data_IF_679110310133
#
_entry.id   IF_679110310133
#
_cell.length_a   1.000
_cell.length_b   1.000
_cell.length_c   1.000
_cell.angle_alpha   90.00
_cell.angle_beta   90.00
_cell.angle_gamma   90.00
#
_symmetry.space_group_name_H-M   'P 1'
#
loop_
_entity.id
_entity.type
_entity.pdbx_description
1 polymer ?
#
# COMPACT_ATOMS: atom_id res chain seq x y z
N UNK A 1 -12.31 -13.74 -29.22
CA UNK A 1 -12.80 -12.79 -28.08
C UNK A 1 -11.30 -12.52 -27.66
N UNK A 2 -10.81 -11.04 -28.23
CA UNK A 2 -9.64 -10.36 -26.81
C UNK A 2 -9.65 -10.28 -25.66
N UNK A 3 -9.93 -11.05 -24.92
CA UNK A 3 -9.63 -10.69 -23.41
C UNK A 3 -8.86 -9.07 -23.32
N UNK A 4 -9.54 -8.04 -23.04
CA UNK A 4 -8.76 -6.75 -22.33
C UNK A 4 -8.49 -7.20 -20.97
N UNK A 5 -7.33 -7.31 -20.93
CA UNK A 5 -6.95 -7.34 -19.21
C UNK A 5 -6.82 -6.26 -19.00
N UNK A 6 -8.03 -6.03 -17.87
CA UNK A 6 -8.25 -4.61 -16.76
C UNK A 6 -6.47 -4.60 -15.91
N UNK A 7 -6.26 -3.85 -15.45
CA UNK A 7 -5.00 -3.78 -14.57
C UNK A 7 -5.12 -4.53 -13.74
N UNK A 8 -3.85 -5.89 -13.46
CA UNK A 8 -3.83 -6.74 -12.11
C UNK A 8 -3.12 -5.72 -11.47
N UNK A 9 -3.36 -6.10 -9.97
CA UNK A 9 -3.10 -5.51 -9.12
C UNK A 9 -2.42 -6.35 -7.70
N UNK A 10 -1.77 -6.43 -7.74
CA UNK A 10 -1.14 -7.93 -6.51
C UNK A 10 0.13 -7.23 -5.63
N UNK A 11 0.27 -7.63 -4.17
CA UNK A 11 1.14 -7.62 -3.70
C UNK A 11 1.79 -8.84 -2.72
N UNK A 12 3.31 -8.80 -3.09
CA UNK A 12 4.09 -9.88 -2.86
C UNK A 12 4.51 -9.47 -1.59
N UNK A 13 4.33 -10.11 -0.44
CA UNK A 13 4.64 -10.17 1.35
C UNK A 13 6.01 -10.92 1.68
N UNK A 14 7.02 -9.82 2.36
CA UNK A 14 8.34 -10.50 2.83
C UNK A 14 8.83 -11.70 2.24
N UNK A 15 7.83 -12.66 3.13
CA UNK A 15 7.76 -14.34 3.19
C UNK A 15 7.22 -14.63 2.10
N UNK A 16 7.12 -14.13 0.74
CA UNK A 16 6.57 -14.16 -0.40
C UNK A 16 5.54 -15.05 -0.75
N UNK A 17 3.78 -14.52 0.12
CA UNK A 17 2.91 -14.83 -0.32
C UNK A 17 2.24 -13.73 -0.94
N UNK A 18 2.05 -14.25 -2.36
CA UNK A 18 1.55 -13.52 -3.42
C UNK A 18 0.05 -13.30 -3.04
N UNK A 19 -0.41 -12.33 -2.83
CA UNK A 19 -2.08 -11.88 -2.74
C UNK A 19 -2.19 -10.90 -4.39
N UNK A 20 -2.81 -11.87 -5.04
CA UNK A 20 -3.72 -10.73 -5.66
C UNK A 20 -5.23 -9.79 -5.31
N UNK A 21 -5.10 -8.77 -5.96
CA UNK A 21 -6.44 -8.04 -5.41
C UNK A 21 -7.54 -8.25 -6.47
N UNK A 22 -6.94 -8.82 -7.96
CA UNK A 22 -8.25 -8.85 -8.75
C UNK A 22 -8.29 -10.36 -9.40
N UNK A 23 -9.49 -10.62 -8.84
CA UNK A 23 -10.40 -11.74 -9.73
C UNK A 23 -11.32 -11.65 -10.26
N UNK A 24 -11.33 -12.30 -11.55
CA UNK A 24 -11.75 -11.99 -12.47
C UNK A 24 -13.77 -12.15 -12.29
N UNK A 25 -14.47 -12.29 -11.10
CA UNK A 25 -15.67 -12.12 -10.76
C UNK A 25 -15.78 -11.61 -9.39
N UNK A 26 -14.87 -11.94 -8.16
CA UNK A 26 -15.01 -11.63 -6.55
C UNK A 26 -14.66 -10.42 -5.82
N UNK A 27 -13.41 -10.03 -6.64
CA UNK A 27 -12.63 -9.00 -6.36
C UNK A 27 -11.81 -8.06 -7.63
N UNK A 28 -12.11 -6.47 -7.27
CA UNK A 28 -11.58 -5.83 -8.06
C UNK A 28 -10.96 -4.38 -7.85
N UNK A 29 -9.67 -4.00 -8.25
CA UNK A 29 -9.76 -2.77 -7.90
C UNK A 29 -10.24 -2.04 -8.58
N UNK A 30 -11.51 -0.86 -7.72
CA UNK A 30 -11.86 0.11 -8.45
C UNK A 30 -11.41 1.28 -8.87
N UNK A 31 -10.40 1.92 -7.85
CA UNK A 31 -9.96 2.98 -7.74
C UNK A 31 -8.72 2.79 -7.08
N UNK A 32 -7.19 3.53 -7.74
CA UNK A 32 -6.35 4.18 -6.88
C UNK A 32 -6.46 5.58 -6.28
N UNK A 33 -6.80 5.63 -5.72
CA UNK A 33 -6.98 7.15 -5.02
C UNK A 33 -5.84 7.39 -4.71
N UNK A 34 -4.75 8.81 -5.49
CA UNK A 34 -3.61 8.99 -5.46
C UNK A 34 -3.15 8.87 -6.46
N UNK A 35 -1.71 9.42 -6.53
CA UNK A 35 -0.54 9.53 -7.82
C UNK A 35 -0.18 8.90 -7.56
N UNK A 36 -0.25 7.72 -8.03
CA UNK A 36 1.03 6.82 -8.29
C UNK A 36 2.39 6.81 -9.45
N UNK A 37 2.12 8.14 -9.63
CA UNK A 37 3.80 8.86 -10.69
C UNK A 37 4.74 9.42 -9.12
N UNK A 38 5.31 10.10 -9.96
CA UNK A 38 6.54 10.30 -9.35
C UNK A 38 6.42 10.94 -7.87
N UNK A 39 7.35 10.18 -6.90
CA UNK A 39 7.22 10.77 -5.22
C UNK A 39 7.49 12.58 -5.56
N UNK A 40 7.92 13.11 -4.26
CA UNK A 40 8.24 14.26 -4.50
C UNK A 40 9.44 14.11 -4.18
N UNK A 41 10.58 14.82 -4.77
CA UNK A 41 11.95 15.46 -4.30
C UNK A 41 12.31 16.17 -3.46
N UNK A 42 13.28 16.40 -2.66
CA UNK A 42 13.37 17.62 -1.72
C UNK A 42 15.24 17.15 -2.34
N UNK A 43 15.75 18.79 -2.83
CA UNK A 43 16.72 18.86 -2.80
C UNK A 43 17.45 19.59 -1.54
N UNK A 44 18.87 18.97 -1.77
CA UNK A 44 19.46 19.42 -0.76
C UNK A 44 20.67 20.29 -1.17
N UNK A 45 20.16 21.69 -0.69
CA UNK A 45 20.97 22.40 -1.54
C UNK A 45 22.13 23.87 -0.18
N UNK A 46 23.02 23.87 -0.67
CA UNK A 46 24.20 24.97 0.09
C UNK A 46 24.77 26.02 -0.31
N UNK A 47 24.79 27.19 0.59
CA UNK A 47 25.53 28.15 0.15
C UNK A 47 26.71 27.83 0.12
N UNK A 48 27.57 27.68 -0.73
CA UNK A 48 29.15 28.29 -0.74
C UNK A 48 29.52 29.44 -0.53
N UNK A 49 30.67 29.87 -0.05
CA UNK A 49 31.01 31.09 -0.18
C UNK A 49 31.43 31.42 -1.51
N UNK A 50 31.53 32.82 -2.22
CA UNK A 50 31.20 33.40 -3.37
C UNK A 50 30.60 32.67 -4.26
N UNK A 51 29.55 31.56 -4.34
CA UNK A 51 28.56 31.42 -4.98
C UNK A 51 27.39 32.33 -5.15
N UNK A 52 27.07 32.53 -6.39
CA UNK A 52 25.93 32.97 -6.77
C UNK A 52 24.83 32.22 -6.61
N UNK A 53 23.91 32.52 -5.90
CA UNK A 53 23.00 30.78 -5.75
C UNK A 53 23.53 30.10 -4.58
N UNK A 54 22.08 28.89 -4.97
CA UNK A 54 22.25 27.49 -3.86
C UNK A 54 22.85 26.72 -4.94
N UNK A 55 24.08 25.71 -4.52
CA UNK A 55 24.39 24.61 -5.05
C UNK A 55 23.65 23.65 -4.70
N UNK A 56 23.86 22.71 -5.07
CA UNK A 56 22.33 21.66 -5.38
C UNK A 56 23.74 20.51 -4.61
N UNK A 57 23.74 20.14 -3.11
CA UNK A 57 24.69 18.94 -2.53
C UNK A 57 24.25 17.34 -2.85
N UNK A 58 22.54 17.49 -2.98
CA UNK A 58 21.83 15.90 -2.91
C UNK A 58 20.57 16.05 -3.25
N UNK A 59 20.22 15.39 -3.49
CA UNK A 59 18.82 14.90 -3.63
C UNK A 59 17.95 13.87 -2.73
N UNK A 60 16.78 13.95 -2.20
CA UNK A 60 16.30 12.42 -1.57
C UNK A 60 14.55 12.63 -2.23
N UNK A 61 14.28 11.38 -2.59
CA UNK A 61 12.76 10.91 -3.06
C UNK A 61 11.91 10.71 -1.67
N UNK A 62 11.35 11.94 -1.46
CA UNK A 62 10.18 11.48 -0.20
C UNK A 62 8.82 10.37 -0.43
N UNK A 63 8.81 9.64 0.51
CA UNK A 63 7.73 8.57 0.97
C UNK A 63 6.12 9.20 0.51
N UNK A 64 5.56 8.16 -0.24
CA UNK A 64 4.19 8.40 -1.04
C UNK A 64 3.63 7.89 -0.37
N UNK A 65 2.26 8.34 0.22
CA UNK A 65 0.78 7.16 0.28
C UNK A 65 0.47 7.43 -1.03
N UNK A 66 -0.13 6.06 -1.03
CA UNK A 66 -1.23 5.89 -1.91
C UNK A 66 -2.27 4.85 -1.83
N UNK A 67 -3.68 4.68 -2.02
CA UNK A 67 -4.61 4.31 -1.62
C UNK A 67 -4.92 3.55 -2.58
N UNK A 68 -6.12 2.12 -2.65
CA UNK A 68 -6.57 1.15 -3.30
C UNK A 68 -8.31 0.61 -2.80
N UNK A 69 -8.68 1.20 -3.77
CA UNK A 69 -10.16 1.31 -3.09
C UNK A 69 -10.41 -0.39 -4.06
N UNK A 70 -10.36 -1.59 -3.10
CA UNK A 70 -11.20 -2.72 -3.48
C UNK A 70 -12.53 -2.79 -3.29
N UNK A 71 -12.87 -3.37 -4.39
CA UNK A 71 -14.35 -4.03 -3.91
C UNK A 71 -14.15 -5.56 -4.02
N UNK A 72 -15.15 -6.01 -3.13
CA UNK A 72 -15.31 -7.35 -2.89
C UNK A 72 -17.24 -7.66 -2.97
N UNK A 73 -17.07 -8.46 -4.11
CA UNK A 73 -18.17 -8.74 -4.29
C UNK A 73 -18.50 -10.44 -3.38
N UNK A 74 -19.60 -9.72 -2.48
CA UNK A 74 -19.98 -10.86 -1.10
C UNK A 74 -21.28 -11.04 -1.05
N UNK A 75 -21.93 -12.13 -1.45
CA UNK A 75 -23.25 -12.48 -1.38
C UNK A 75 -23.47 -12.71 -0.27
N UNK A 76 -24.45 -11.26 0.27
CA UNK A 76 -24.90 -11.08 1.63
C UNK A 76 -24.29 -11.70 2.77
N UNK A 77 -23.34 -12.61 3.35
CA UNK A 77 -22.83 -13.32 4.21
C UNK A 77 -21.79 -12.42 4.82
N UNK A 78 -22.14 -12.30 5.96
CA UNK A 78 -21.54 -11.66 7.45
C UNK A 78 -19.91 -11.95 7.70
N UNK A 79 -20.15 -14.24 7.57
CA UNK A 79 -19.22 -14.75 7.88
C UNK A 79 -17.84 -14.35 6.47
N UNK A 80 -18.36 -14.70 5.37
CA UNK A 80 -17.61 -14.02 4.24
C UNK A 80 -16.79 -13.19 4.63
N UNK A 81 -17.77 -12.04 5.19
CA UNK A 81 -16.97 -10.42 5.15
C UNK A 81 -15.86 -10.57 6.00
N UNK A 82 -15.84 -11.16 7.01
CA UNK A 82 -14.82 -11.04 8.51
C UNK A 82 -13.66 -12.16 7.64
N UNK A 83 -14.41 -13.09 7.00
CA UNK A 83 -12.91 -14.47 7.12
C UNK A 83 -12.22 -13.49 5.55
N UNK A 84 -12.74 -12.61 4.89
CA UNK A 84 -11.99 -11.60 3.61
C UNK A 84 -11.11 -10.78 4.31
N UNK A 85 -12.03 -10.04 5.23
CA UNK A 85 -10.99 -8.78 6.17
C UNK A 85 -9.97 -9.21 6.66
N UNK A 86 -10.04 -10.68 7.55
CA UNK A 86 -8.84 -11.46 8.64
C UNK A 86 -7.80 -11.29 7.25
N UNK A 87 -8.05 -11.97 6.53
CA UNK A 87 -6.85 -12.20 5.05
C UNK A 87 -6.35 -11.05 4.80
N UNK A 88 -6.99 -10.24 3.82
CA UNK A 88 -6.54 -9.28 3.64
C UNK A 88 -5.40 -8.68 5.41
N UNK A 89 -6.10 -8.51 6.14
CA UNK A 89 -5.12 -7.87 7.46
C UNK A 89 -4.07 -8.49 7.40
N UNK A 90 -3.56 -10.06 7.78
CA UNK A 90 -2.87 -10.87 7.86
C UNK A 90 -1.80 -10.60 7.06
N UNK A 91 -2.33 -10.49 5.23
CA UNK A 91 -1.29 -10.07 4.04
C UNK A 91 -0.75 -8.90 4.68
N UNK A 92 -1.56 -8.05 4.92
CA UNK A 92 -1.10 -6.31 4.75
C UNK A 92 -0.85 -6.06 6.46
N UNK A 93 -0.15 -7.04 6.59
CA UNK A 93 0.24 -6.62 8.31
C UNK A 93 1.56 -6.18 8.57
N UNK A 94 1.34 -5.12 9.67
CA UNK A 94 3.05 -4.08 9.16
C UNK A 94 4.10 -5.09 9.78
N UNK A 95 3.94 -6.10 10.64
CA UNK A 95 4.80 -6.93 11.33
C UNK A 95 4.72 -8.20 10.99
N UNK A 96 5.15 -8.37 9.11
CA UNK A 96 5.72 -9.22 8.78
C UNK A 96 6.92 -9.49 8.14
N UNK A 97 7.91 -8.64 9.27
CA UNK A 97 9.23 -8.70 8.82
C UNK A 97 9.98 -7.65 7.75
N UNK A 98 8.89 -7.65 6.52
CA UNK A 98 9.89 -6.36 5.73
C UNK A 98 8.77 -5.74 4.93
N UNK A 99 9.41 -4.69 3.93
CA UNK A 99 8.41 -4.11 2.97
C UNK A 99 8.04 -4.98 1.97
N UNK A 100 6.85 -4.88 1.43
CA UNK A 100 6.13 -5.93 0.45
C UNK A 100 6.17 -4.64 -0.87
N UNK A 101 6.37 -6.39 -1.51
CA UNK A 101 6.12 -5.34 -3.18
C UNK A 101 4.79 -5.64 -3.68
N UNK A 102 4.30 -4.35 -3.92
CA UNK A 102 3.40 -3.79 -4.66
C UNK A 102 3.67 -3.71 -6.26
N UNK A 103 2.72 -4.71 -6.64
CA UNK A 103 2.77 -5.07 -8.69
C UNK A 103 1.55 -4.51 -9.55
N UNK A 104 1.62 -3.83 -10.28
CA UNK A 104 0.79 -3.80 -11.71
C UNK A 104 0.76 -4.04 -12.55
N UNK A 105 0.33 -4.43 -13.34
CA UNK A 105 0.17 -5.34 -14.94
C UNK A 105 -0.42 -4.13 -15.34
N UNK A 106 -0.48 -3.37 -16.36
CA UNK A 106 -1.23 -2.57 -17.37
C UNK A 106 -1.66 -3.59 -18.58
N UNK A 107 -2.68 -2.62 -18.72
CA UNK A 107 -3.51 -4.05 -20.09
C UNK A 107 -2.30 -3.95 -21.73
N UNK A 108 -1.64 -3.07 -21.85
CA UNK A 108 -0.26 -3.15 -22.42
C UNK A 108 0.28 -4.49 -22.12
N UNK A 109 0.37 -4.87 -21.12
CA UNK A 109 0.98 -5.78 -20.29
C UNK A 109 2.58 -5.36 -20.18
N UNK A 110 2.98 -4.40 -19.74
CA UNK A 110 3.98 -3.46 -19.02
C UNK A 110 4.05 -3.50 -17.09
N UNK A 111 4.65 -3.74 -16.27
CA UNK A 111 5.08 -4.00 -15.55
C UNK A 111 5.79 -3.15 -14.20
N UNK A 112 5.05 -2.77 -13.38
CA UNK A 112 5.59 -1.74 -12.50
C UNK A 112 5.70 -2.43 -10.77
N UNK A 113 7.00 -2.91 -10.13
CA UNK A 113 6.74 -3.15 -8.82
C UNK A 113 7.38 -1.82 -8.22
N UNK A 114 6.74 -1.63 -6.68
CA UNK A 114 7.06 -0.70 -5.94
C UNK A 114 7.80 -1.17 -4.53
N UNK A 115 8.79 -0.59 -3.49
CA UNK A 115 8.87 -1.44 -2.31
C UNK A 115 7.90 -0.82 -1.47
N UNK A 116 6.55 -1.01 -0.60
CA UNK A 116 5.52 -0.53 -0.16
C UNK A 116 5.44 -0.26 2.06
N UNK A 117 5.04 -0.39 2.47
CA UNK A 117 4.16 -1.02 3.45
C UNK A 117 3.09 -0.22 3.68
N UNK A 118 2.39 -0.95 4.59
CA UNK A 118 1.55 -0.56 4.91
C UNK A 118 1.15 0.47 5.86
N UNK A 119 0.47 1.29 5.79
CA UNK A 119 0.36 2.41 6.72
C UNK A 119 -0.73 2.02 7.58
N UNK A 120 -0.48 1.10 8.32
CA UNK A 120 -1.79 1.03 9.68
C UNK A 120 -1.61 2.05 10.57
N UNK A 121 -3.07 2.59 10.86
CA UNK A 121 -3.38 3.75 11.90
C UNK A 121 -2.08 3.79 12.82
N UNK A 122 -1.44 4.69 13.00
CA UNK A 122 -0.73 5.25 14.15
C UNK A 122 -1.47 4.91 15.35
N UNK A 123 -1.28 3.22 16.16
CA UNK A 123 -1.62 3.29 17.36
C UNK A 123 -1.44 4.07 18.40
N UNK A 124 -2.28 4.97 18.66
CA UNK A 124 -1.87 5.74 20.06
C UNK A 124 -1.69 4.96 21.01
N UNK A 125 -0.17 4.57 21.21
CA UNK A 125 -0.23 3.98 22.57
C UNK A 125 -1.59 3.91 23.77
N UNK A 126 -2.14 3.03 23.90
CA UNK A 126 -3.30 3.30 25.36
C UNK A 126 -2.21 3.86 26.06
N UNK A 127 -2.88 4.66 27.05
CA UNK A 127 -2.06 4.65 28.65
C UNK A 127 -2.39 2.99 29.14
N UNK A 128 -1.26 3.00 30.11
CA UNK A 128 -1.09 1.97 30.78
C UNK A 128 -2.51 1.60 31.68
N UNK A 129 -3.33 2.31 31.86
CA UNK A 129 -4.09 3.06 32.99
C UNK A 129 -5.12 2.46 32.03
N UNK A 130 -5.47 2.19 31.08
CA UNK A 130 -6.72 2.42 30.02
C UNK A 130 -6.77 0.92 29.17
N UNK A 131 -5.67 0.19 29.51
CA UNK A 131 -5.42 -1.34 29.24
C UNK A 131 -7.00 -2.29 29.84
N UNK A 132 -7.72 -2.20 29.56
CA UNK A 132 -8.87 -3.37 29.70
C UNK A 132 -9.02 -4.40 28.98
N UNK A 133 -8.07 -5.44 29.38
CA UNK A 133 -7.68 -6.49 28.98
C UNK A 133 -9.21 -7.54 28.80
N UNK A 134 -10.13 -7.22 29.64
CA UNK A 134 -11.53 -8.47 30.05
C UNK A 134 -12.99 -7.78 30.75
N UNK A 135 -12.83 -6.26 30.51
CA UNK A 135 -14.07 -5.51 31.10
C UNK A 135 -15.18 -6.21 29.93
N UNK A 136 -16.32 -6.98 29.78
CA UNK A 136 -17.28 -7.37 29.53
C UNK A 136 -18.04 -6.14 30.41
N UNK A 137 -18.64 -5.33 30.04
CA UNK A 137 -19.77 -4.80 30.52
C UNK A 137 -21.37 -4.81 29.88
#
# INVERSE_FOLDING_TARGET
MKYEFAELHSVTTFDGIVYNFNDASMRFVVSTPGNMGMPGFEFQTQRTYKADGLVETGYRAEPRAFNLDIYFKNDCDRTAYWSIRAGLLDVLRPNRGGPATYTIQREDGSMRSIMVRSLSPAFQPTSSDQWQEWTIA
#
